data_IF_943004200175
#
_entry.id   IF_943004200175
#
_cell.length_a   1.000
_cell.length_b   1.000
_cell.length_c   1.000
_cell.angle_alpha   90.00
_cell.angle_beta   90.00
_cell.angle_gamma   90.00
#
_symmetry.space_group_name_H-M   'P 1'
#
loop_
_entity.id
_entity.type
_entity.pdbx_description
1 polymer ?
#
# COMPACT_ATOMS: atom_id res chain seq x y z
N UNK A 1 -14.62 18.73 -9.96
CA UNK A 1 -14.42 18.00 -9.03
C UNK A 1 -14.17 19.14 -7.79
N UNK A 2 -14.80 19.36 -6.61
CA UNK A 2 -14.66 20.48 -6.25
C UNK A 2 -13.33 20.21 -5.13
N UNK A 3 -13.25 20.77 -4.30
CA UNK A 3 -12.21 20.95 -3.14
C UNK A 3 -12.51 19.66 -1.77
N UNK A 4 -13.62 20.18 -1.35
CA UNK A 4 -14.22 18.89 -0.58
C UNK A 4 -14.12 17.53 -0.72
N UNK A 5 -14.33 17.49 -2.28
CA UNK A 5 -14.61 16.23 -3.04
C UNK A 5 -12.66 15.65 -3.17
N UNK A 6 -12.07 16.80 -3.27
CA UNK A 6 -10.94 16.22 -3.58
C UNK A 6 -10.04 15.66 -2.14
N UNK A 7 -10.24 16.40 -1.48
CA UNK A 7 -9.47 16.27 0.50
C UNK A 7 -10.14 15.00 0.24
N UNK A 8 -11.42 14.41 -0.06
CA UNK A 8 -11.88 13.29 0.52
C UNK A 8 -11.65 12.02 -0.33
N UNK A 9 -10.97 12.41 -0.99
CA UNK A 9 -10.16 11.19 -2.02
C UNK A 9 -8.82 11.20 -1.60
N UNK A 10 -8.01 12.22 -1.88
CA UNK A 10 -6.70 12.22 -1.10
C UNK A 10 -6.76 11.52 0.01
N UNK A 11 -7.76 12.01 1.36
CA UNK A 11 -7.74 11.10 2.71
C UNK A 11 -8.61 9.54 2.67
N UNK A 12 -8.63 9.12 1.43
CA UNK A 12 -8.97 7.64 1.08
C UNK A 12 -7.95 7.24 0.59
N UNK A 13 -6.92 7.97 -0.34
CA UNK A 13 -5.50 7.22 -0.68
C UNK A 13 -4.65 6.96 0.90
N UNK A 14 -4.59 8.27 1.98
CA UNK A 14 -3.64 7.91 2.94
C UNK A 14 -4.13 7.17 4.01
N UNK A 15 -5.45 6.34 3.89
CA UNK A 15 -5.23 5.29 4.69
C UNK A 15 -5.28 3.78 3.74
N UNK A 16 -5.14 3.96 2.78
CA UNK A 16 -4.65 2.97 2.25
C UNK A 16 -3.32 3.08 1.93
N UNK A 17 -2.59 3.91 2.31
CA UNK A 17 -0.86 3.93 2.19
C UNK A 17 -0.38 3.59 3.62
N UNK A 18 -1.26 3.81 4.93
CA UNK A 18 -0.90 3.89 6.23
C UNK A 18 -1.49 2.62 5.90
N UNK A 19 -2.00 1.71 5.52
CA UNK A 19 -2.65 0.50 5.65
C UNK A 19 -1.07 -0.48 5.28
N UNK A 20 -0.95 0.25 3.91
CA UNK A 20 0.14 -0.75 3.45
C UNK A 20 1.83 -0.46 3.99
N UNK A 21 1.88 0.48 4.71
CA UNK A 21 2.79 0.75 5.98
C UNK A 21 3.11 0.01 6.77
N UNK A 22 2.05 -0.39 7.51
CA UNK A 22 1.74 -1.62 8.78
C UNK A 22 2.15 -2.94 8.09
N UNK A 23 1.47 -2.95 6.80
CA UNK A 23 1.02 -4.18 6.38
C UNK A 23 2.65 -4.79 5.86
N UNK A 24 3.19 -4.20 5.20
CA UNK A 24 4.49 -4.34 4.69
C UNK A 24 5.37 -4.42 5.84
N UNK A 25 5.31 -4.19 6.84
CA UNK A 25 6.40 -4.05 7.64
C UNK A 25 6.19 -5.19 8.55
N UNK A 26 4.65 -5.35 8.62
CA UNK A 26 4.61 -7.21 9.61
C UNK A 26 4.88 -8.03 8.76
N UNK A 27 4.70 -7.80 7.21
CA UNK A 27 5.72 -8.95 6.22
C UNK A 27 6.69 -9.27 6.30
N UNK A 28 7.54 -8.18 6.47
CA UNK A 28 8.71 -7.91 6.46
C UNK A 28 9.32 -8.59 8.05
N UNK A 29 8.51 -8.36 8.94
CA UNK A 29 9.05 -9.00 10.20
C UNK A 29 8.99 -10.21 10.18
N UNK A 30 7.83 -11.29 9.37
CA UNK A 30 7.43 -12.49 9.19
C UNK A 30 8.34 -13.14 8.33
N UNK A 31 8.86 -12.45 7.26
CA UNK A 31 9.66 -13.52 6.57
C UNK A 31 10.91 -13.72 7.28
N UNK A 32 11.45 -14.33 6.53
CA UNK A 32 12.67 -15.63 6.99
C UNK A 32 14.24 -15.09 5.98
N UNK A 33 13.81 -14.82 4.95
CA UNK A 33 14.82 -14.55 3.91
C UNK A 33 15.09 -13.23 4.06
N UNK A 34 16.58 -12.75 4.55
CA UNK A 34 16.71 -11.71 4.65
C UNK A 34 16.49 -10.55 3.46
N UNK A 35 16.86 -10.87 2.20
CA UNK A 35 16.48 -10.00 1.08
C UNK A 35 14.80 -9.71 0.75
N UNK A 36 14.60 -10.55 1.06
CA UNK A 36 12.67 -10.34 1.18
C UNK A 36 12.14 -9.24 2.38
N UNK A 37 12.88 -9.89 3.53
CA UNK A 37 12.87 -8.82 4.53
C UNK A 37 13.02 -7.14 3.97
N UNK A 38 13.88 -6.77 3.67
CA UNK A 38 14.93 -6.25 3.40
C UNK A 38 14.22 -5.09 2.27
N UNK A 39 13.55 -6.01 0.70
CA UNK A 39 12.90 -5.45 -0.03
C UNK A 39 10.90 -5.26 0.90
N UNK A 40 10.42 -5.81 1.76
CA UNK A 40 9.25 -5.17 2.08
C UNK A 40 9.08 -4.31 3.62
N UNK A 41 10.66 -4.13 3.77
CA UNK A 41 10.73 -3.22 4.56
C UNK A 41 10.99 -1.53 4.01
N UNK A 42 11.61 -1.95 2.68
CA UNK A 42 11.23 -1.07 1.50
C UNK A 42 10.24 -0.23 1.38
N UNK A 43 9.61 -1.45 0.82
CA UNK A 43 8.06 -0.97 0.81
C UNK A 43 7.36 -0.74 1.39
N UNK A 44 7.24 -0.49 3.12
CA UNK A 44 6.52 -0.08 4.13
C UNK A 44 7.18 1.51 4.13
N UNK A 45 8.32 1.55 3.74
CA UNK A 45 9.01 3.07 3.40
C UNK A 45 8.22 3.93 2.80
N UNK A 46 7.74 3.39 1.37
CA UNK A 46 7.35 4.05 0.28
C UNK A 46 5.97 4.19 0.23
N UNK A 47 5.44 3.36 1.29
CA UNK A 47 4.25 3.77 1.98
C UNK A 47 3.88 5.35 2.80
N UNK A 48 4.80 4.43 3.58
CA UNK A 48 5.03 5.99 4.78
C UNK A 48 5.53 7.60 4.07
N UNK A 49 6.43 7.66 3.00
CA UNK A 49 6.52 8.74 2.27
C UNK A 49 4.99 9.12 1.66
N UNK A 50 4.64 7.76 0.87
CA UNK A 50 3.38 8.61 0.16
C UNK A 50 2.23 9.00 0.89
N UNK A 51 1.91 8.31 1.58
CA UNK A 51 1.07 9.25 2.75
C UNK A 51 1.64 10.66 3.28
N UNK A 52 2.58 10.44 3.80
CA UNK A 52 3.56 11.80 3.79
C UNK A 52 2.94 12.98 2.78
N UNK A 53 3.26 12.66 1.90
CA UNK A 53 3.03 13.21 0.31
C UNK A 53 1.71 13.81 -0.07
N UNK A 54 0.74 13.03 0.23
CA UNK A 54 -0.66 13.17 0.16
C UNK A 54 -1.33 13.82 1.50
N UNK A 55 -0.62 13.78 2.27
CA UNK A 55 -1.08 14.51 3.82
C UNK A 55 -0.62 16.16 3.21
N UNK A 56 0.13 16.36 2.70
CA UNK A 56 0.81 17.68 2.22
C UNK A 56 -0.26 18.54 1.51
N UNK A 57 -0.61 17.64 0.37
CA UNK A 57 -1.82 17.94 -0.19
C UNK A 57 -2.69 18.17 0.04
N UNK A 58 -3.18 17.64 0.91
CA UNK A 58 -4.83 18.39 2.33
C UNK A 58 -4.41 19.46 2.38
N UNK A 59 -3.05 19.11 3.39
CA UNK A 59 -2.47 20.47 4.29
C UNK A 59 -2.83 22.19 3.24
N UNK A 60 -2.14 21.81 2.07
CA UNK A 60 -1.98 22.56 0.75
C UNK A 60 -3.72 22.97 0.75
N UNK A 61 -4.82 22.14 0.56
CA UNK A 61 -6.16 22.15 -0.23
C UNK A 61 -6.87 22.83 1.03
N UNK A 62 -6.02 23.44 2.33
CA UNK A 62 -6.99 23.90 3.59
C UNK A 62 -7.74 22.79 4.14
N UNK A 63 -7.49 21.57 3.99
CA UNK A 63 -8.31 20.31 4.86
C UNK A 63 -7.52 19.84 5.78
N UNK A 64 -7.98 18.57 6.67
CA UNK A 64 -7.29 18.11 7.83
C UNK A 64 -6.96 16.61 6.95
N UNK A 65 -5.34 16.20 6.68
CA UNK A 65 -5.09 15.44 6.44
C UNK A 65 -5.34 13.73 7.58
N UNK A 66 -5.84 13.27 7.13
CA UNK A 66 -5.96 11.77 7.73
C UNK A 66 -4.42 11.01 8.20
N UNK A 67 -4.45 10.76 9.12
CA UNK A 67 -3.08 10.51 10.19
C UNK A 67 -2.92 8.92 10.48
N UNK A 68 -4.18 7.97 10.29
CA UNK A 68 -3.93 6.94 11.11
C UNK A 68 -4.60 5.86 9.57
N UNK A 69 -4.56 4.58 9.70
CA UNK A 69 -4.37 3.82 8.97
C UNK A 69 -5.85 3.24 9.07
N UNK A 70 -6.74 2.47 8.26
CA UNK A 70 -7.94 1.84 8.36
C UNK A 70 -8.07 0.68 9.10
N UNK A 71 -8.02 1.07 10.56
CA UNK A 71 -7.98 0.05 11.31
C UNK A 71 -8.70 -1.41 11.85
N UNK A 72 -10.02 -0.78 10.98
CA UNK A 72 -11.16 -1.37 10.83
C UNK A 72 -11.27 -1.65 9.42
N UNK A 73 -10.56 -1.57 8.34
CA UNK A 73 -10.37 -2.34 7.09
C UNK A 73 -10.10 -3.81 6.92
N UNK A 74 -10.31 -4.49 6.19
CA UNK A 74 -10.06 -5.60 5.42
C UNK A 74 -8.46 -5.93 5.70
N UNK A 75 -7.67 -5.24 4.96
CA UNK A 75 -6.14 -5.02 4.99
C UNK A 75 -5.80 -5.34 5.94
N UNK A 76 -5.93 -4.42 6.59
CA UNK A 76 -5.55 -4.73 8.11
C UNK A 76 -5.84 -6.21 8.70
N UNK A 77 -7.21 -6.69 9.01
CA UNK A 77 -7.82 -8.32 9.60
C UNK A 77 -6.68 -8.95 8.85
N UNK A 78 -6.56 -9.05 6.97
CA UNK A 78 -5.85 -9.81 6.22
C UNK A 78 -4.24 -10.51 7.06
N UNK A 79 -3.78 -9.12 7.58
CA UNK A 79 -2.52 -9.15 7.87
C UNK A 79 -2.18 -10.05 9.21
N UNK A 80 -3.09 -9.77 10.09
CA UNK A 80 -3.30 -10.16 11.43
C UNK A 80 -3.52 -12.11 10.89
N UNK A 81 -4.60 -12.18 10.45
CA UNK A 81 -5.26 -13.25 10.31
C UNK A 81 -3.83 -14.45 9.29
N UNK A 82 -3.03 -13.90 8.30
CA UNK A 82 -1.89 -14.69 7.97
C UNK A 82 -1.09 -14.31 8.95
N UNK A 83 -1.08 -13.74 9.86
CA UNK A 83 0.20 -14.13 10.72
C UNK A 83 -0.23 -15.09 12.06
N UNK A 84 -1.13 -15.23 11.96
CA UNK A 84 -1.82 -16.30 12.66
C UNK A 84 -1.79 -17.87 12.25
N UNK A 85 -1.69 -17.82 10.69
CA UNK A 85 -2.08 -19.25 10.07
C UNK A 85 -0.35 -19.59 9.61
N UNK A 86 0.52 -18.49 9.62
CA UNK A 86 1.37 -19.00 9.21
C UNK A 86 2.60 -19.55 9.87
N UNK A 87 2.24 -20.94 9.81
CA UNK A 87 3.47 -22.05 9.92
C UNK A 87 5.07 -21.42 8.99
N UNK A 88 6.18 -21.39 9.93
CA UNK A 88 7.68 -20.93 9.35
C UNK A 88 8.20 -21.30 8.83
N UNK A 89 7.22 -21.98 7.24
CA UNK A 89 8.17 -22.22 6.03
C UNK A 89 7.57 -21.45 4.80
N UNK A 90 6.83 -20.19 5.11
CA UNK A 90 5.96 -20.03 4.51
C UNK A 90 6.08 -18.12 3.66
N UNK A 91 7.09 -18.56 3.53
CA UNK A 91 7.39 -16.41 2.68
C UNK A 91 6.21 -16.73 1.82
N UNK A 92 6.18 -17.93 0.63
CA UNK A 92 5.20 -17.83 -0.32
C UNK A 92 4.29 -17.17 -0.05
N UNK A 93 3.36 -17.46 1.12
CA UNK A 93 2.27 -17.60 1.77
C UNK A 93 2.41 -16.12 1.94
N UNK A 94 3.25 -15.29 2.55
CA UNK A 94 3.78 -13.82 3.26
C UNK A 94 3.82 -13.19 1.65
N UNK A 95 4.36 -13.16 1.07
CA UNK A 95 4.26 -12.79 -0.42
C UNK A 95 3.17 -12.90 -0.94
N UNK A 96 2.45 -13.86 -1.12
CA UNK A 96 1.00 -14.20 -1.76
C UNK A 96 0.18 -12.60 -0.84
N UNK A 97 0.45 -12.74 0.34
CA UNK A 97 -0.81 -11.85 1.20
C UNK A 97 -0.19 -10.19 0.49
N UNK A 98 1.01 -9.98 0.58
CA UNK A 98 1.81 -8.61 0.36
C UNK A 98 0.95 -8.18 -1.24
N UNK A 99 1.05 -9.36 -2.46
CA UNK A 99 0.24 -9.05 -3.34
C UNK A 99 -1.01 -8.61 -3.37
N UNK A 100 -1.81 -9.24 -2.65
CA UNK A 100 -3.14 -9.17 -2.24
C UNK A 100 -3.05 -7.35 -1.85
N UNK A 101 -2.45 -7.09 -0.93
CA UNK A 101 -2.63 -5.88 -0.25
C UNK A 101 -1.65 -4.74 -1.53
N UNK A 102 -1.25 -5.03 -2.34
CA UNK A 102 -0.98 -4.17 -3.87
C UNK A 102 -2.12 -4.60 -4.42
N UNK A 103 -2.61 -4.89 -4.50
CA UNK A 103 -4.25 -5.56 -5.32
C UNK A 103 -5.27 -4.22 -4.92
N UNK A 104 -5.40 -3.90 -3.85
CA UNK A 104 -6.16 -3.34 -3.05
C UNK A 104 -5.59 -2.02 -3.21
N UNK A 105 -4.53 -1.67 -3.00
CA UNK A 105 -3.72 -0.39 -3.23
C UNK A 105 -4.09 0.32 -4.39
N UNK A 106 -3.91 -0.79 -5.51
CA UNK A 106 -3.83 -0.70 -7.00
C UNK A 106 -5.37 0.13 -7.43
N UNK A 107 -6.56 -1.07 -7.02
CA UNK A 107 -7.89 -0.52 -6.93
C UNK A 107 -8.18 0.78 -6.45
N UNK A 108 -7.70 1.15 -5.56
CA UNK A 108 -7.73 2.14 -4.96
C UNK A 108 -7.50 3.91 -5.79
N UNK A 109 -5.90 3.66 -6.24
CA UNK A 109 -5.34 4.29 -6.91
C UNK A 109 -6.23 4.64 -8.25
N UNK A 110 -6.25 3.49 -8.87
CA UNK A 110 -7.51 3.35 -10.21
C UNK A 110 -8.83 4.34 -10.22
N UNK A 111 -9.34 3.89 -8.83
CA UNK A 111 -10.75 4.65 -8.64
C UNK A 111 -10.66 6.12 -8.40
N UNK A 112 -9.16 6.69 -7.57
CA UNK A 112 -8.99 7.82 -7.77
C UNK A 112 -9.08 8.51 -8.93
N UNK A 113 -8.23 8.25 -9.74
CA UNK A 113 -7.84 8.44 -11.09
C UNK A 113 -8.86 8.74 -11.73
N UNK A 114 -10.44 7.52 -11.83
CA UNK A 114 -11.14 7.95 -12.30
C UNK A 114 -11.97 9.22 -12.17
N UNK A 115 -11.70 9.88 -11.24
CA UNK A 115 -12.39 11.00 -10.74
C UNK A 115 -11.87 12.63 -11.57
N UNK A 116 -12.54 13.44 -11.43
CA UNK A 116 -11.73 14.38 -12.24
C UNK A 116 -10.81 15.21 -10.94
N UNK A 117 -9.93 14.64 -11.30
CA UNK A 117 -8.87 15.74 -10.21
C UNK A 117 -8.14 16.66 -10.19
N UNK A 118 -7.89 18.04 -10.13
CA UNK A 118 -7.35 19.01 -10.44
C UNK A 118 -5.89 18.53 -10.84
N UNK A 119 -5.46 19.12 -12.47
CA UNK A 119 -4.15 18.86 -12.69
C UNK A 119 -2.92 18.34 -11.94
N UNK A 120 -2.62 19.39 -11.20
CA UNK A 120 -1.54 18.52 -10.43
C UNK A 120 -1.24 17.95 -9.17
N UNK A 121 -2.64 17.62 -8.64
CA UNK A 121 -2.90 16.58 -7.83
C UNK A 121 -2.85 15.54 -8.88
N UNK A 122 -3.33 15.31 -9.62
CA UNK A 122 -3.30 14.34 -10.91
C UNK A 122 -1.98 13.61 -11.09
N UNK A 123 -0.85 14.55 -11.33
CA UNK A 123 0.07 14.50 -11.64
C UNK A 123 1.01 13.66 -10.57
N UNK A 124 0.46 14.00 -9.08
CA UNK A 124 0.98 13.01 -7.74
C UNK A 124 0.60 11.40 -8.05
N UNK A 125 -1.15 11.61 -8.11
CA UNK A 125 -1.31 10.90 -7.58
C UNK A 125 -1.10 9.27 -8.83
N UNK A 126 -0.90 9.81 -10.09
CA UNK A 126 -0.59 9.13 -11.30
C UNK A 126 0.44 8.85 -11.09
N UNK A 127 1.63 9.23 -10.76
CA UNK A 127 3.39 8.99 -10.25
C UNK A 127 3.06 7.82 -9.12
N UNK A 128 2.35 7.69 -8.09
CA UNK A 128 2.49 6.87 -6.79
C UNK A 128 1.64 5.75 -7.56
N UNK A 129 0.68 5.68 -8.04
CA UNK A 129 0.06 4.73 -8.63
C UNK A 129 1.00 3.84 -9.83
N UNK A 130 1.90 4.62 -10.35
CA UNK A 130 2.76 3.83 -11.36
C UNK A 130 3.82 3.10 -10.13
N UNK A 131 3.93 3.43 -9.06
CA UNK A 131 4.88 2.78 -8.06
C UNK A 131 4.15 2.02 -7.61
N UNK A 132 3.03 2.23 -7.19
CA UNK A 132 2.30 0.25 -7.03
C UNK A 132 2.28 -0.36 -7.69
N UNK A 133 2.19 -0.19 -9.04
CA UNK A 133 2.22 -0.89 -9.86
C UNK A 133 3.68 -1.49 -10.58
N UNK A 134 4.55 -0.55 -10.53
CA UNK A 134 5.69 -1.57 -10.37
C UNK A 134 6.21 -2.79 -9.48
N UNK A 135 5.89 -2.53 -8.02
CA UNK A 135 5.78 -3.02 -6.80
C UNK A 135 4.78 -3.95 -6.80
N UNK A 136 3.88 -4.07 -7.35
CA UNK A 136 3.20 -5.14 -7.25
C UNK A 136 3.73 -6.21 -8.39
N UNK A 137 4.03 -5.40 -9.21
CA UNK A 137 4.73 -6.74 -10.51
C UNK A 137 6.32 -7.40 -9.98
N UNK A 138 6.93 -6.41 -9.05
CA UNK A 138 8.02 -7.15 -8.44
C UNK A 138 7.33 -8.27 -7.10
N UNK A 139 6.38 -7.79 -6.45
CA UNK A 139 6.15 -8.83 -5.56
C UNK A 139 5.28 -9.85 -6.10
N UNK A 140 4.67 -9.77 -7.38
CA UNK A 140 4.29 -11.02 -7.98
C UNK A 140 5.91 -12.09 -8.59
N UNK A 141 6.59 -11.09 -8.96
CA UNK A 141 7.82 -12.05 -9.41
C UNK A 141 8.56 -12.51 -8.46
N UNK A 142 8.59 -12.15 -7.42
CA UNK A 142 9.54 -12.70 -5.79
C UNK A 142 8.40 -13.97 -5.26
N UNK A 143 6.76 -13.88 -5.66
CA UNK A 143 5.78 -14.95 -4.93
C UNK A 143 6.19 -16.02 -5.93
N UNK A 144 6.23 -16.07 -7.28
CA UNK A 144 6.38 -17.04 -8.76
C UNK A 144 7.58 -17.50 -8.11
N UNK A 145 8.62 -16.86 -7.78
CA UNK A 145 9.94 -17.64 -7.60
C UNK A 145 10.15 -18.17 -6.26
N UNK A 146 9.34 -17.57 -5.38
CA UNK A 146 9.40 -18.92 -3.82
C UNK A 146 8.52 -20.11 -4.38
N UNK A 147 7.45 -19.56 -5.40
CA UNK A 147 6.84 -20.92 -5.55
C UNK A 147 7.45 -22.20 -6.49
N UNK A 148 8.51 -21.53 -7.10
CA UNK A 148 9.09 -22.44 -8.07
C UNK A 148 10.19 -23.20 -7.33
N UNK A 149 10.65 -22.98 -5.95
CA UNK A 149 11.60 -23.44 -5.05
C UNK A 149 10.92 -24.51 -4.15
N UNK A 150 9.57 -24.32 -4.06
CA UNK A 150 9.14 -25.23 -3.09
C UNK A 150 8.61 -26.37 -3.77
#
# INVERSE_FOLDING_TARGET
>A
MDTKETISVLNDLIETSKDGEKGFRECAEDLKRADLKTTMMQRSQDCASAAAELQQLVRSLGGDPETSSSMAGDLHRRWVDLKSMVTGKDDEAILNECERGEDVALKSYRKALDKDLPADIRVVVQRQFQGVQRNHDQVKALRDAARARS
#
